data_IF_243465201121
#
_entry.id   IF_243465201121
#
_cell.length_a   1.000
_cell.length_b   1.000
_cell.length_c   1.000
_cell.angle_alpha   90.00
_cell.angle_beta   90.00
_cell.angle_gamma   90.00
#
_symmetry.space_group_name_H-M   'P 1'
#
loop_
_entity.id
_entity.type
_entity.pdbx_description
1 polymer ?
#
# COMPACT_ATOMS: atom_id res chain seq x y z
N UNK A 1 18.22 -27.15 -34.02
CA UNK A 1 17.46 -26.63 -34.32
C UNK A 1 17.27 -26.67 -33.70
N UNK A 2 17.21 -27.15 -33.77
CA UNK A 2 16.84 -26.29 -33.81
C UNK A 2 16.00 -26.88 -33.26
N UNK A 3 15.91 -26.12 -32.99
CA UNK A 3 15.29 -25.77 -32.54
C UNK A 3 14.44 -25.37 -32.38
N UNK A 4 14.44 -25.63 -32.40
CA UNK A 4 13.58 -25.92 -32.74
C UNK A 4 12.93 -26.18 -32.17
N UNK A 5 12.82 -26.46 -32.26
CA UNK A 5 12.18 -27.03 -32.24
C UNK A 5 11.60 -27.85 -31.62
N UNK A 6 12.11 -27.72 -31.30
CA UNK A 6 10.99 -28.24 -30.67
C UNK A 6 10.90 -28.35 -29.81
N UNK A 7 10.74 -28.42 -29.38
CA UNK A 7 10.67 -28.71 -28.52
C UNK A 7 9.83 -28.37 -27.33
N UNK A 8 9.64 -29.36 -28.01
CA UNK A 8 8.87 -29.16 -26.89
C UNK A 8 8.07 -29.80 -26.33
N UNK A 9 8.96 -30.84 -26.34
CA UNK A 9 8.34 -31.34 -25.42
C UNK A 9 8.52 -30.52 -24.02
N UNK A 10 9.23 -29.84 -24.40
CA UNK A 10 9.09 -28.95 -23.44
C UNK A 10 7.84 -28.15 -23.59
N UNK A 11 7.22 -27.78 -22.76
CA UNK A 11 5.69 -26.71 -22.97
C UNK A 11 6.69 -25.79 -22.93
N UNK A 12 6.96 -25.37 -24.00
CA UNK A 12 7.28 -23.82 -23.94
C UNK A 12 6.03 -22.68 -24.11
N UNK A 13 5.78 -21.81 -22.98
CA UNK A 13 5.34 -21.01 -23.23
C UNK A 13 5.78 -19.79 -24.25
N UNK A 14 7.14 -20.02 -24.67
CA UNK A 14 7.74 -19.33 -25.76
C UNK A 14 7.40 -20.01 -26.82
N UNK A 15 7.59 -19.55 -27.48
CA UNK A 15 7.58 -19.98 -28.90
C UNK A 15 9.42 -21.00 -29.26
N UNK A 16 10.15 -20.46 -28.72
CA UNK A 16 11.55 -20.44 -28.91
C UNK A 16 12.54 -20.16 -27.69
N UNK A 17 13.65 -20.91 -27.52
CA UNK A 17 14.60 -20.78 -26.44
C UNK A 17 15.07 -19.25 -26.90
N UNK A 18 15.51 -18.56 -27.85
CA UNK A 18 15.92 -17.40 -28.45
C UNK A 18 15.14 -16.76 -27.47
N UNK A 19 13.66 -16.39 -28.15
CA UNK A 19 12.50 -16.07 -27.55
C UNK A 19 12.43 -15.86 -25.70
N UNK A 20 12.75 -16.98 -25.13
CA UNK A 20 12.60 -17.34 -23.69
C UNK A 20 14.33 -16.48 -23.13
N UNK A 21 14.86 -16.85 -23.93
CA UNK A 21 16.57 -15.92 -23.14
C UNK A 21 16.49 -14.81 -23.45
N UNK A 22 15.76 -13.89 -24.23
CA UNK A 22 15.63 -12.52 -24.66
C UNK A 22 14.47 -12.03 -23.53
N UNK A 23 13.40 -12.90 -22.85
CA UNK A 23 12.31 -12.38 -22.17
C UNK A 23 13.14 -12.24 -20.85
N UNK A 24 14.12 -13.13 -20.92
CA UNK A 24 14.77 -13.34 -19.36
C UNK A 24 15.86 -12.61 -19.05
N UNK A 25 16.70 -12.00 -20.20
CA UNK A 25 17.24 -10.91 -20.15
C UNK A 25 16.64 -9.80 -19.79
N UNK A 26 15.55 -9.17 -20.87
CA UNK A 26 15.34 -8.20 -20.05
C UNK A 26 15.14 -7.85 -18.82
N UNK A 27 14.00 -8.89 -18.09
CA UNK A 27 13.97 -9.05 -16.45
C UNK A 27 15.06 -9.16 -16.01
N UNK A 28 16.27 -9.35 -16.26
CA UNK A 28 17.68 -9.31 -15.60
C UNK A 28 18.00 -8.00 -15.20
N UNK A 29 18.23 -7.71 -16.87
CA UNK A 29 18.78 -6.51 -16.94
C UNK A 29 18.53 -5.32 -16.47
N UNK A 30 17.25 -5.12 -17.45
CA UNK A 30 16.56 -3.70 -17.48
C UNK A 30 15.16 -3.70 -16.27
N UNK A 31 14.18 -4.33 -16.69
CA UNK A 31 13.13 -4.65 -15.90
C UNK A 31 13.70 -4.21 -13.94
N UNK A 32 14.58 -5.45 -14.21
CA UNK A 32 14.91 -5.20 -12.63
C UNK A 32 15.34 -4.63 -12.09
N UNK A 33 16.55 -3.96 -12.86
CA UNK A 33 17.20 -2.94 -12.57
C UNK A 33 16.46 -1.53 -12.14
N UNK A 34 15.24 -1.14 -13.11
CA UNK A 34 14.78 -0.35 -13.41
C UNK A 34 13.73 -0.51 -11.91
N UNK A 35 13.72 -1.25 -11.04
CA UNK A 35 12.43 -1.68 -10.01
C UNK A 35 13.70 -1.49 -8.76
N UNK A 36 15.11 -1.76 -8.92
CA UNK A 36 15.50 -1.48 -7.96
C UNK A 36 15.83 -0.30 -7.89
N UNK A 37 16.33 0.38 -8.73
CA UNK A 37 16.76 2.21 -9.04
C UNK A 37 15.97 2.99 -8.98
N UNK A 38 14.45 2.85 -9.13
CA UNK A 38 13.51 3.83 -9.47
C UNK A 38 12.16 3.49 -8.35
N UNK A 39 12.88 2.69 -7.93
CA UNK A 39 11.60 2.27 -6.62
C UNK A 39 10.66 1.26 -6.51
N UNK A 40 9.62 1.62 -5.99
CA UNK A 40 8.86 0.46 -5.63
C UNK A 40 7.86 0.05 -6.63
N UNK A 41 7.52 -1.23 -6.68
CA UNK A 41 6.16 -1.64 -7.15
C UNK A 41 5.28 -2.00 -6.36
N UNK A 42 4.36 -2.25 -6.36
CA UNK A 42 2.75 -2.65 -5.55
C UNK A 42 3.13 -3.96 -5.57
N UNK A 43 3.33 -4.38 -3.81
CA UNK A 43 3.40 -6.19 -4.25
C UNK A 43 2.21 -6.61 -3.34
N UNK A 44 1.59 -5.20 -2.40
CA UNK A 44 -0.03 -6.32 -2.16
C UNK A 44 -0.68 -4.70 -2.11
N UNK A 45 -2.33 -5.30 -2.13
CA UNK A 45 -2.89 -4.04 -2.26
C UNK A 45 -4.80 -4.44 -1.78
N UNK A 46 -5.42 -3.71 -0.69
CA UNK A 46 -6.99 -4.11 -1.01
C UNK A 46 -7.40 -2.35 -0.77
N UNK A 47 -8.09 -2.84 -1.92
CA UNK A 47 -8.80 -1.51 -2.80
C UNK A 47 -10.15 -1.17 -1.92
N UNK A 48 -10.35 -1.14 -0.99
CA UNK A 48 -11.35 -1.21 0.28
C UNK A 48 -11.83 0.11 0.68
N UNK A 49 -13.02 0.51 1.59
CA UNK A 49 -13.32 1.75 2.29
C UNK A 49 -12.43 2.08 3.14
N UNK A 50 -11.67 0.89 3.82
CA UNK A 50 -10.52 0.61 4.80
C UNK A 50 -9.68 -0.09 3.99
N UNK A 51 -8.29 0.56 3.42
CA UNK A 51 -7.68 -0.25 2.57
C UNK A 51 -6.04 0.67 2.76
N UNK A 52 -5.19 -0.48 1.74
CA UNK A 52 -3.84 -0.54 2.09
C UNK A 52 -3.58 -1.06 0.52
N UNK A 53 -1.66 -0.28 0.26
CA UNK A 53 -1.08 -0.25 -0.73
C UNK A 53 0.36 -0.50 -0.10
N UNK A 54 0.88 -1.80 -0.21
CA UNK A 54 1.89 -2.11 -0.10
C UNK A 54 2.78 -1.93 -1.33
N UNK A 55 4.33 -1.19 -1.36
CA UNK A 55 5.04 -0.93 -2.32
C UNK A 55 6.20 -2.06 -1.46
N UNK A 56 7.21 -2.60 -2.92
CA UNK A 56 8.29 -3.17 -2.32
C UNK A 56 9.49 -2.95 -1.70
N UNK A 57 9.55 -1.58 -1.42
CA UNK A 57 10.33 -0.75 -0.85
C UNK A 57 10.16 -1.23 0.57
N UNK A 58 8.88 -1.43 0.66
CA UNK A 58 8.72 -1.78 2.29
C UNK A 58 7.76 0.03 2.63
N UNK A 59 7.56 0.73 1.84
CA UNK A 59 6.28 1.75 2.11
C UNK A 59 5.35 1.25 1.97
N UNK A 60 3.91 1.71 3.25
CA UNK A 60 2.81 1.66 3.17
C UNK A 60 2.12 2.29 3.52
N UNK A 61 1.11 2.59 2.36
CA UNK A 61 -0.19 3.06 2.51
C UNK A 61 -1.63 2.95 2.63
N UNK A 62 -2.18 3.29 3.88
CA UNK A 62 -3.25 3.32 4.44
C UNK A 62 -4.46 4.29 3.95
N UNK A 63 -5.41 3.75 4.32
CA UNK A 63 -6.55 4.62 4.41
C UNK A 63 -7.82 4.50 4.86
N UNK A 64 -8.82 5.32 6.02
CA UNK A 64 -10.37 4.53 5.97
C UNK A 64 -11.04 5.82 6.01
N UNK A 65 -12.19 5.53 5.79
CA UNK A 65 -13.21 6.73 5.64
C UNK A 65 -14.03 6.44 6.89
N UNK A 66 -14.55 7.18 7.48
CA UNK A 66 -16.00 7.43 8.23
C UNK A 66 -16.00 6.60 9.26
N UNK A 67 -14.39 6.21 10.31
CA UNK A 67 -14.19 5.79 10.62
C UNK A 67 -13.94 6.40 12.86
N UNK A 68 -14.79 5.32 13.56
CA UNK A 68 -15.03 6.00 14.72
C UNK A 68 -13.38 5.58 15.41
N UNK A 69 -12.95 6.63 15.90
CA UNK A 69 -12.15 6.66 17.20
C UNK A 69 -12.60 6.12 18.66
N UNK A 70 -11.69 4.74 19.12
CA UNK A 70 -10.00 5.03 18.21
C UNK A 70 -10.06 3.81 16.94
N UNK A 71 -8.85 4.34 15.72
CA UNK A 71 -9.24 4.15 15.01
C UNK A 71 -8.25 2.18 14.71
N UNK A 72 -7.82 1.53 13.74
CA UNK A 72 -7.70 0.07 13.72
C UNK A 72 -7.03 0.55 12.17
N UNK A 73 -5.48 0.53 12.15
CA UNK A 73 -5.45 0.18 10.75
C UNK A 73 -5.68 -1.07 10.41
N UNK A 74 -5.59 -0.33 8.60
CA UNK A 74 -6.17 -2.27 7.98
C UNK A 74 -5.16 -3.43 8.11
N UNK A 75 -4.07 -3.04 8.17
CA UNK A 75 -2.87 -3.79 8.29
C UNK A 75 -2.19 -3.18 9.50
N UNK A 76 -1.21 -4.05 10.28
CA UNK A 76 0.01 -3.45 11.37
C UNK A 76 1.07 -2.86 10.45
N UNK A 77 1.71 -1.69 10.76
CA UNK A 77 3.05 -1.21 10.16
C UNK A 77 3.95 -2.09 10.48
N UNK A 78 5.33 -2.70 10.12
CA UNK A 78 6.17 -3.49 10.64
C UNK A 78 6.96 -3.12 11.52
N UNK A 79 7.27 -2.11 10.84
CA UNK A 79 7.91 -0.86 12.31
C UNK A 79 7.13 0.08 12.73
N UNK A 80 6.71 1.18 12.04
CA UNK A 80 6.33 2.41 12.38
C UNK A 80 5.17 2.77 11.41
N UNK A 81 4.15 3.67 12.11
CA UNK A 81 3.63 4.75 11.24
C UNK A 81 4.49 6.33 11.12
N UNK A 82 4.74 6.29 9.94
CA UNK A 82 5.69 7.66 9.63
C UNK A 82 4.23 8.66 10.23
N UNK A 83 3.51 8.89 9.34
CA UNK A 83 2.31 10.10 9.99
C UNK A 83 1.06 9.41 9.55
N UNK A 84 -0.03 10.14 10.10
CA UNK A 84 -1.41 9.83 9.45
C UNK A 84 -1.52 11.75 9.62
N UNK A 85 -3.02 11.51 8.53
CA UNK A 85 -3.51 12.96 8.74
C UNK A 85 -4.80 12.41 8.41
N UNK A 86 -5.86 12.57 9.60
CA UNK A 86 -6.83 12.40 9.75
C UNK A 86 -7.78 13.78 9.34
N UNK A 87 -8.58 13.62 9.38
CA UNK A 87 -10.14 14.34 8.36
C UNK A 87 -11.27 14.39 8.98
N UNK A 88 -12.15 15.57 9.90
CA UNK A 88 -12.77 15.60 10.50
C UNK A 88 -13.91 14.85 8.96
N UNK A 89 -14.67 13.72 9.26
CA UNK A 89 -15.83 13.45 8.10
C UNK A 89 -17.52 14.33 8.53
N UNK A 90 -17.43 13.89 9.43
CA UNK A 90 -18.92 14.95 9.70
C UNK A 90 -19.05 15.37 11.30
N UNK A 91 -19.41 16.52 11.55
CA UNK A 91 -20.33 16.84 13.03
C UNK A 91 -21.36 17.22 12.98
N UNK A 92 -21.75 16.49 14.03
CA UNK A 92 -23.09 17.08 14.38
C UNK A 92 -23.06 18.37 14.96
N UNK A 93 -21.90 19.31 15.27
CA UNK A 93 -21.86 19.89 16.53
C UNK A 93 -21.07 21.30 15.65
N UNK A 94 -21.60 21.60 14.65
CA UNK A 94 -20.85 22.46 13.60
C UNK A 94 -20.36 23.90 14.13
N UNK A 95 -20.97 24.37 15.19
CA UNK A 95 -20.92 25.66 15.74
C UNK A 95 -19.98 25.40 16.82
N UNK A 96 -19.29 24.60 17.01
CA UNK A 96 -18.57 24.21 18.32
C UNK A 96 -16.87 23.98 17.83
N UNK A 97 -16.33 25.03 17.88
CA UNK A 97 -14.41 24.75 17.19
C UNK A 97 -13.72 23.92 17.97
N UNK A 98 -14.19 24.03 19.12
CA UNK A 98 -13.12 23.30 20.37
C UNK A 98 -13.39 21.42 20.28
N UNK A 99 -14.68 21.20 19.88
CA UNK A 99 -15.15 19.79 19.68
C UNK A 99 -14.64 19.76 18.01
N UNK A 100 -14.00 20.47 17.34
CA UNK A 100 -13.93 20.19 15.82
C UNK A 100 -12.21 20.37 16.37
N UNK A 101 -11.51 20.03 16.76
CA UNK A 101 -10.24 19.88 16.35
C UNK A 101 -10.18 18.83 16.42
N UNK A 102 -9.09 18.43 15.44
CA UNK A 102 -8.68 16.75 15.52
C UNK A 102 -6.83 16.85 15.38
N UNK A 103 -6.73 16.17 16.44
CA UNK A 103 -5.79 16.06 17.52
C UNK A 103 -5.34 14.77 17.18
N UNK A 104 -4.25 13.92 16.79
CA UNK A 104 -3.76 12.92 16.92
C UNK A 104 -3.27 12.19 18.59
N UNK A 105 -3.81 11.07 18.88
CA UNK A 105 -3.19 10.99 19.67
C UNK A 105 -2.85 9.25 20.18
N UNK A 106 -1.85 8.76 21.03
CA UNK A 106 -1.53 7.42 20.88
C UNK A 106 -1.44 6.47 19.61
N UNK A 107 -0.34 7.56 18.54
CA UNK A 107 0.40 6.96 17.74
C UNK A 107 0.63 5.99 17.66
N UNK A 108 0.84 4.66 17.06
CA UNK A 108 1.35 3.19 16.93
C UNK A 108 1.35 2.60 15.58
N UNK A 109 1.86 1.53 15.72
CA UNK A 109 2.20 0.94 14.57
C UNK A 109 0.72 0.31 14.03
N UNK A 110 -0.02 0.37 14.81
CA UNK A 110 -1.25 -0.49 14.83
C UNK A 110 -2.98 0.40 14.64
N UNK A 111 -2.49 1.86 15.01
CA UNK A 111 -3.61 2.73 14.94
C UNK A 111 -3.61 3.70 15.54
N UNK A 112 -4.54 4.40 15.52
CA UNK A 112 -4.04 5.85 16.42
C UNK A 112 -5.40 6.31 17.36
N UNK A 113 -5.54 6.87 18.02
CA UNK A 113 -7.00 7.93 18.52
C UNK A 113 -6.85 9.21 17.97
N UNK A 114 -8.20 9.94 18.25
CA UNK A 114 -8.16 11.16 18.88
C UNK A 114 -9.16 11.79 19.42
N UNK A 115 -8.57 12.98 19.82
CA UNK A 115 -8.59 13.97 21.41
C UNK A 115 -10.27 13.94 21.71
N UNK A 116 -10.75 14.09 20.29
CA UNK A 116 -12.66 14.28 20.71
C UNK A 116 -13.17 13.03 19.82
N UNK A 117 -13.68 12.09 20.44
CA UNK A 117 -14.01 10.83 19.42
C UNK A 117 -15.34 10.90 19.17
N UNK A 118 -16.33 11.63 19.26
CA UNK A 118 -17.53 11.57 18.83
C UNK A 118 -18.07 11.80 17.77
N UNK A 119 -16.80 11.97 17.01
CA UNK A 119 -17.24 12.37 15.40
C UNK A 119 -16.44 11.01 14.84
N UNK A 120 -17.24 10.69 13.55
CA UNK A 120 -16.16 9.99 12.56
C UNK A 120 -14.72 10.61 11.77
N UNK A 121 -14.21 9.78 11.47
CA UNK A 121 -12.93 10.32 10.59
C UNK A 121 -12.58 9.80 9.40
N UNK A 122 -11.92 10.56 8.32
CA UNK A 122 -11.16 10.02 7.31
C UNK A 122 -10.07 9.93 7.74
N UNK A 123 -9.06 9.15 6.94
CA UNK A 123 -7.82 9.43 7.45
C UNK A 123 -7.04 8.84 6.16
N UNK A 124 -5.43 9.13 6.06
CA UNK A 124 -4.65 9.00 4.98
C UNK A 124 -3.00 8.38 6.19
N UNK A 125 -2.85 6.87 6.41
CA UNK A 125 -1.53 6.93 6.81
C UNK A 125 -0.51 6.43 6.14
N UNK A 126 0.53 6.68 6.81
CA UNK A 126 1.92 6.23 5.81
C UNK A 126 3.05 5.76 7.27
N UNK A 127 3.59 4.63 6.30
CA UNK A 127 4.12 4.30 7.24
C UNK A 127 5.29 2.87 6.57
N UNK A 128 6.08 2.09 7.24
CA UNK A 128 7.12 1.40 7.15
C UNK A 128 6.73 0.37 8.31
#
# INVERSE_FOLDING_TARGET
MAQSTTNLGKIHVFPSESLYNQFKDIIASNDLALLKDDGAYIVAALLEQNGYVKFSNGLILQWGTNQPSPITFPVRFPSRCLTVVPQLQASGDGGNMSKNRVCVTDLTASGFALEYPQSTYNYIAIGV
#
